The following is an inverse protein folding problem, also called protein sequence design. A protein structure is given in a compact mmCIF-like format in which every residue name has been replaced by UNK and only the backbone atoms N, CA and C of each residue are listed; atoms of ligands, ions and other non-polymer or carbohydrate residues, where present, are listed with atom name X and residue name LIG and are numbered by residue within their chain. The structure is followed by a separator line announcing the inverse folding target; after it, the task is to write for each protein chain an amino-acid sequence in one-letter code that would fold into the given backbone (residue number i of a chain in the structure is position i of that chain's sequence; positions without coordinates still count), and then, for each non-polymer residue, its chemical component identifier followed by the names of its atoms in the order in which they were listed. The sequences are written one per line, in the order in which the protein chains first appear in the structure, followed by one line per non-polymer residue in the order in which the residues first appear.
data_IF_309139162844
#
_entry.id   IF_309139162844
#
_cell.length_a   1.000
_cell.length_b   1.000
_cell.length_c   1.000
_cell.angle_alpha   90.00
_cell.angle_beta   90.00
_cell.angle_gamma   90.00
#
_symmetry.space_group_name_H-M   'P 1'
#
loop_
_entity.id
_entity.type
_entity.pdbx_description
1 polymer ?
#
# COMPACT_ATOMS: atom_id res chain seq x y z
N UNK A 1 29.93 20.26 -8.43
CA UNK A 1 29.79 20.47 -7.24
C UNK A 1 29.30 19.03 -6.50
N UNK A 2 30.09 18.45 -5.76
CA UNK A 2 29.09 17.73 -5.06
C UNK A 2 27.78 17.56 -4.08
N UNK A 3 26.71 17.44 -4.31
CA UNK A 3 25.85 17.60 -3.32
C UNK A 3 26.02 17.16 -1.95
N UNK A 4 26.22 18.37 -1.56
CA UNK A 4 26.15 18.06 0.49
C UNK A 4 25.11 17.08 0.43
N UNK A 5 25.42 16.43 1.67
CA UNK A 5 24.52 15.04 1.71
C UNK A 5 24.17 15.61 2.92
N UNK A 6 22.26 15.57 2.90
CA UNK A 6 21.57 16.19 3.80
C UNK A 6 21.42 14.92 5.01
N UNK A 7 21.70 15.81 6.54
CA UNK A 7 21.65 15.13 7.54
C UNK A 7 20.04 14.77 8.14
N UNK A 8 19.59 13.36 8.38
CA UNK A 8 18.41 13.12 9.12
C UNK A 8 18.84 12.80 10.36
N UNK A 9 17.92 12.41 11.65
CA UNK A 9 18.16 11.96 12.95
C UNK A 9 17.78 10.26 12.69
N UNK A 10 16.60 10.32 12.25
CA UNK A 10 15.73 9.00 12.24
C UNK A 10 15.60 8.55 10.75
N UNK A 11 15.73 7.92 9.98
CA UNK A 11 15.07 7.62 8.43
C UNK A 11 14.42 6.33 8.39
N UNK A 12 13.32 6.42 7.81
CA UNK A 12 12.02 4.93 7.47
C UNK A 12 11.92 4.89 6.34
N UNK A 13 12.52 3.77 5.81
CA UNK A 13 11.65 3.33 4.13
C UNK A 13 10.89 2.68 4.02
N UNK A 14 9.75 3.22 3.71
CA UNK A 14 8.90 2.78 3.31
C UNK A 14 7.38 2.98 4.45
N UNK A 15 6.35 3.65 4.07
CA UNK A 15 5.09 4.46 4.49
C UNK A 15 4.04 3.48 4.51
N UNK A 16 4.32 1.52 4.41
CA UNK A 16 3.38 0.90 4.66
C UNK A 16 2.78 0.70 6.47
N UNK A 17 2.36 -0.27 6.71
CA UNK A 17 1.87 -0.24 8.60
C UNK A 17 3.12 -0.21 9.05
N UNK A 18 4.33 -1.02 8.87
CA UNK A 18 5.29 -0.93 10.03
C UNK A 18 6.06 0.35 9.84
N UNK A 19 6.12 0.72 8.81
CA UNK A 19 6.76 2.23 8.62
C UNK A 19 6.23 3.45 9.43
N UNK A 20 4.57 4.04 8.77
CA UNK A 20 4.06 4.69 9.53
C UNK A 20 3.84 4.69 10.94
N UNK A 21 3.82 3.36 11.51
CA UNK A 21 3.23 3.15 12.74
C UNK A 21 5.09 3.19 13.51
N UNK A 22 6.25 2.74 13.08
CA UNK A 22 7.26 3.46 13.89
C UNK A 22 8.24 4.48 13.74
N UNK A 23 7.57 5.76 12.47
CA UNK A 23 7.66 7.41 12.24
C UNK A 23 7.02 7.72 13.22
N UNK A 24 5.56 7.39 13.10
CA UNK A 24 4.77 7.96 14.53
C UNK A 24 5.10 8.04 16.10
N UNK A 25 5.62 6.59 16.24
CA UNK A 25 6.18 6.08 17.81
C UNK A 25 7.30 6.64 18.04
N UNK A 26 8.00 7.14 16.81
CA UNK A 26 9.57 7.69 17.02
C UNK A 26 9.63 9.22 17.64
N UNK A 27 8.51 9.88 16.27
CA UNK A 27 8.50 11.38 16.51
C UNK A 27 7.57 11.12 18.08
N UNK A 28 6.28 10.52 18.35
CA UNK A 28 6.22 10.74 19.83
C UNK A 28 7.24 10.55 21.20
N UNK A 29 7.94 9.57 20.71
CA UNK A 29 9.37 9.93 21.88
C UNK A 29 10.67 10.70 21.23
N UNK A 30 10.32 12.03 20.81
CA UNK A 30 11.27 13.13 20.62
C UNK A 30 12.19 12.77 19.17
N UNK A 31 12.32 11.87 18.43
CA UNK A 31 12.61 12.39 17.24
C UNK A 31 12.22 13.35 16.43
N UNK A 32 13.13 13.45 15.79
CA UNK A 32 13.06 14.28 13.86
C UNK A 32 12.97 12.63 12.91
N UNK A 33 11.69 12.53 12.79
CA UNK A 33 11.82 11.35 11.43
C UNK A 33 11.54 11.58 10.43
N UNK A 34 12.26 11.77 9.14
CA UNK A 34 11.56 11.27 7.78
C UNK A 34 11.65 9.77 7.39
N UNK A 35 10.24 10.11 6.57
CA UNK A 35 9.74 8.89 5.65
C UNK A 35 10.41 8.94 4.24
N UNK A 36 10.74 7.57 3.85
CA UNK A 36 11.05 7.79 2.08
C UNK A 36 10.09 6.66 1.72
N UNK A 37 9.06 6.68 0.53
CA UNK A 37 8.34 6.24 0.19
C UNK A 37 8.38 6.41 -1.33
N UNK A 38 8.10 5.40 -1.92
CA UNK A 38 8.14 5.09 -3.41
C UNK A 38 6.67 5.49 -3.66
N UNK A 39 5.86 5.23 -3.71
CA UNK A 39 4.95 5.42 -3.75
C UNK A 39 4.06 6.66 -3.49
N UNK A 40 3.29 6.83 -4.59
CA UNK A 40 2.22 8.36 -4.23
C UNK A 40 1.58 8.38 -3.08
N UNK A 41 1.32 7.15 -2.49
CA UNK A 41 0.02 6.54 -1.90
C UNK A 41 0.96 6.46 -0.72
N UNK A 42 0.56 6.65 0.82
CA UNK A 42 1.07 6.40 1.61
C UNK A 42 -0.12 5.21 2.47
N UNK A 43 0.90 4.10 3.27
CA UNK A 43 -0.29 2.82 3.78
C UNK A 43 0.20 1.74 3.43
N UNK A 44 1.31 1.82 2.54
CA UNK A 44 1.76 0.51 1.33
C UNK A 44 0.79 -0.84 1.42
N UNK A 45 1.42 -1.88 0.77
CA UNK A 45 0.14 -2.88 0.71
C UNK A 45 -1.11 -2.89 1.48
N UNK A 46 -1.00 -3.06 2.68
CA UNK A 46 -2.23 -3.23 3.37
C UNK A 46 -3.37 -1.93 3.19
N UNK A 47 -3.03 -0.70 2.63
CA UNK A 47 -4.05 -0.27 2.41
C UNK A 47 -4.65 0.26 1.49
N UNK A 48 -3.74 -0.04 0.76
CA UNK A 48 -3.58 0.20 -1.06
C UNK A 48 -4.21 -1.36 -2.05
N UNK A 49 -3.28 -1.88 -1.30
CA UNK A 49 -4.04 -3.19 -2.76
C UNK A 49 -3.78 -4.32 -1.59
N UNK A 50 -4.45 -4.70 -0.38
CA UNK A 50 -4.46 -5.87 0.20
C UNK A 50 -5.50 -5.36 1.12
N UNK A 51 -5.24 -5.91 2.67
CA UNK A 51 -5.43 -5.62 4.23
C UNK A 51 -7.25 -5.04 3.67
N UNK A 52 -6.99 -3.58 3.55
CA UNK A 52 -8.20 -2.78 3.47
C UNK A 52 -9.34 -2.76 2.16
N UNK A 53 -8.38 -2.57 1.17
CA UNK A 53 -9.30 -3.03 0.13
C UNK A 53 -10.06 -4.57 -0.18
N UNK A 54 -9.62 -5.50 0.46
CA UNK A 54 -10.37 -6.89 0.52
C UNK A 54 -11.16 -6.98 1.76
N UNK A 55 -10.96 -5.71 2.63
CA UNK A 55 -12.12 -5.95 3.80
C UNK A 55 -13.64 -5.31 3.11
N UNK A 56 -12.90 -3.92 2.21
CA UNK A 56 -14.48 -3.49 2.06
C UNK A 56 -14.84 -4.56 0.85
N UNK A 57 -14.34 -5.46 -0.31
CA UNK A 57 -14.73 -6.13 -1.25
C UNK A 57 -16.03 -7.13 -0.09
N UNK A 58 -14.80 -7.95 0.83
CA UNK A 58 -15.76 -8.84 1.58
C UNK A 58 -17.17 -7.99 2.28
N UNK A 59 -16.92 -7.30 3.19
CA UNK A 59 -18.08 -6.25 3.27
C UNK A 59 -19.43 -6.24 2.36
N UNK A 60 -18.82 -5.70 0.94
CA UNK A 60 -19.70 -6.17 0.24
C UNK A 60 -20.85 -7.38 -0.17
N UNK A 61 -19.83 -8.31 -0.17
CA UNK A 61 -20.73 -9.13 -0.23
C UNK A 61 -21.42 -10.18 0.76
N UNK A 62 -20.73 -9.41 1.76
CA UNK A 62 -21.53 -10.28 3.02
C UNK A 62 -22.90 -9.06 2.86
N UNK A 63 -23.28 -8.10 2.76
CA UNK A 63 -24.40 -7.14 2.64
C UNK A 63 -25.13 -7.73 1.64
N UNK A 64 -24.77 -8.09 0.10
CA UNK A 64 -25.43 -8.73 -0.59
C UNK A 64 -26.12 -10.66 -0.16
N UNK A 65 -25.05 -10.99 0.64
CA UNK A 65 -25.64 -12.50 1.08
C UNK A 65 -26.68 -11.86 2.35
N UNK A 66 -26.76 -11.02 3.29
CA UNK A 66 -26.91 -11.01 4.54
C UNK A 66 -28.57 -10.56 3.83
N UNK A 67 -28.58 -9.44 2.85
CA UNK A 67 -29.84 -9.11 1.66
C UNK A 67 -30.67 -10.74 1.41
N UNK A 68 -29.68 -11.70 0.76
CA UNK A 68 -30.33 -12.47 0.19
C UNK A 68 -31.08 -13.47 0.92
N UNK A 69 -30.65 -13.42 2.45
CA UNK A 69 -30.80 -14.74 3.62
C UNK A 69 -31.73 -14.04 4.63
N UNK A 70 -32.46 -12.94 4.49
CA UNK A 70 -33.21 -12.09 5.21
C UNK A 70 -34.47 -12.82 5.05
N UNK A 71 -34.87 -13.36 4.79
CA UNK A 71 -36.09 -14.03 5.04
C UNK A 71 -36.19 -15.39 5.86
N UNK A 72 -34.93 -15.76 6.35
CA UNK A 72 -34.85 -16.28 7.79
C UNK A 72 -35.18 -15.58 8.99
N UNK A 73 -35.19 -14.20 8.93
CA UNK A 73 -35.55 -13.42 10.40
C UNK A 73 -36.69 -11.98 9.97
N UNK A 74 -37.46 -13.24 8.94
CA UNK A 74 -38.56 -12.71 8.42
C UNK A 74 -38.60 -11.11 7.85
N UNK A 75 -37.69 -11.16 7.58
CA UNK A 75 -37.38 -9.44 6.70
C UNK A 75 -37.61 -10.25 4.93
N UNK A 76 -38.22 -9.50 4.16
CA UNK A 76 -38.39 -9.50 2.88
C UNK A 76 -37.81 -9.03 2.72
N UNK A 77 -36.32 -9.32 1.28
CA UNK A 77 -35.97 -8.05 0.51
C UNK A 77 -36.31 -8.42 -1.22
N UNK A 78 -36.49 -7.34 -1.96
CA UNK A 78 -37.18 -8.24 -3.48
C UNK A 78 -35.69 -7.98 -4.10
N UNK A 79 -35.31 -8.79 -4.89
CA UNK A 79 -34.09 -9.03 -6.14
C UNK A 79 -33.28 -8.07 -5.51
N UNK A 80 -31.86 -8.89 -4.72
CA UNK A 80 -30.97 -8.35 -3.81
C UNK A 80 -30.18 -8.28 -4.98
N UNK A 81 -29.09 -7.85 -5.96
CA UNK A 81 -28.02 -7.74 -6.53
C UNK A 81 -27.02 -6.73 -6.04
N UNK A 82 -25.49 -7.00 -6.61
CA UNK A 82 -24.77 -6.35 -7.25
C UNK A 82 -24.52 -5.64 -8.00
N UNK A 83 -24.11 -4.28 -8.16
CA UNK A 83 -23.67 -3.18 -8.91
C UNK A 83 -21.72 -3.77 -8.63
N UNK A 84 -21.21 -4.52 -9.13
CA UNK A 84 -19.97 -4.46 -9.09
C UNK A 84 -18.78 -2.96 -9.60
N UNK A 85 -18.96 -2.29 -10.44
CA UNK A 85 -18.30 -1.40 -10.97
C UNK A 85 -18.49 0.14 -9.46
N UNK A 86 -19.87 -0.12 -9.17
CA UNK A 86 -19.79 1.10 -7.82
C UNK A 86 -19.42 0.48 -6.91
N UNK A 87 -19.51 -1.21 -5.89
CA UNK A 87 -18.67 -1.43 -5.40
C UNK A 87 -17.06 -1.01 -4.93
N UNK A 88 -16.59 -1.02 -6.51
CA UNK A 88 -14.74 -0.75 -7.09
C UNK A 88 -14.71 0.57 -6.83
N UNK A 89 -16.15 1.39 -7.32
CA UNK A 89 -15.87 2.91 -7.11
C UNK A 89 -15.70 3.06 -5.50
N UNK A 90 -16.54 2.64 -4.33
CA UNK A 90 -16.83 2.98 -3.28
C UNK A 90 -15.75 2.24 -2.41
N UNK A 91 -15.28 1.27 -2.80
CA UNK A 91 -13.49 0.75 -2.55
C UNK A 91 -12.28 1.90 -2.41
N UNK A 92 -12.48 2.21 -4.03
CA UNK A 92 -11.23 3.38 -3.68
C UNK A 92 -11.36 4.33 -3.55
N UNK A 93 -13.05 5.25 -3.86
CA UNK A 93 -13.21 6.38 -3.64
C UNK A 93 -13.42 6.72 -1.99
N UNK A 94 -13.99 5.83 -1.46
CA UNK A 94 -14.43 5.79 0.08
C UNK A 94 -13.57 5.19 0.77
N UNK A 95 -13.15 4.22 0.65
CA UNK A 95 -12.60 3.30 1.58
C UNK A 95 -10.98 3.68 1.65
N UNK A 96 -10.12 3.12 0.37
CA UNK A 96 -8.74 3.25 0.67
C UNK A 96 -8.41 4.40 0.52
N UNK A 97 -9.27 5.74 -0.55
CA UNK A 97 -8.30 7.26 -0.07
C UNK A 97 -8.66 7.91 1.03
N UNK A 98 -9.89 7.18 1.63
CA UNK A 98 -10.15 7.97 3.13
C UNK A 98 -8.95 7.52 4.17
N UNK A 99 -8.34 6.07 3.95
CA UNK A 99 -7.53 5.33 4.86
C UNK A 99 -6.18 5.95 4.48
N UNK A 100 -5.79 6.10 3.61
CA UNK A 100 -4.42 6.84 2.94
C UNK A 100 -4.37 8.31 3.25
N UNK A 101 -5.54 9.25 2.94
CA UNK A 101 -5.21 10.02 3.56
C UNK A 101 -5.07 10.15 5.05
N UNK A 102 -5.87 9.70 5.92
CA UNK A 102 -5.35 9.12 7.00
C UNK A 102 -4.50 8.98 7.91
N UNK A 103 -3.41 8.51 7.19
CA UNK A 103 -1.87 8.13 7.41
C UNK A 103 -1.11 9.44 7.16
N UNK A 104 -1.56 10.66 5.85
CA UNK A 104 -0.93 11.32 5.26
C UNK A 104 -1.39 12.51 6.90
N UNK A 105 -2.63 12.51 7.06
CA UNK A 105 -2.68 13.48 8.44
C UNK A 105 -2.27 12.91 9.40
N UNK A 106 -2.05 11.87 10.04
CA UNK A 106 -1.31 10.95 11.20
C UNK A 106 0.09 12.04 10.67
N UNK A 107 1.14 11.53 10.17
CA UNK A 107 2.26 11.73 10.14
C UNK A 107 2.46 13.55 9.80
N UNK A 108 1.87 14.14 9.33
CA UNK A 108 2.05 15.62 9.12
C UNK A 108 1.44 16.04 10.82
N UNK A 109 0.69 15.66 11.41
CA UNK A 109 0.34 16.19 12.84
C UNK A 109 1.27 15.47 13.92
N UNK A 110 2.41 14.64 13.37
CA UNK A 110 3.35 14.05 14.15
C UNK A 110 4.48 14.51 13.38
N UNK A 111 4.52 15.64 12.76
CA UNK A 111 5.58 16.48 12.07
C UNK A 111 6.65 15.55 11.48
N UNK A 112 6.40 14.24 10.92
CA UNK A 112 6.95 13.41 10.37
C UNK A 112 7.43 13.87 8.57
N UNK A 113 8.65 14.20 8.48
CA UNK A 113 8.90 14.32 6.89
C UNK A 113 8.40 13.47 5.69
N UNK A 114 7.69 13.37 5.06
CA UNK A 114 7.60 12.65 4.57
C UNK A 114 8.65 12.70 2.61
N UNK A 115 9.83 12.11 2.11
CA UNK A 115 10.14 12.35 0.87
C UNK A 115 9.83 11.07 -0.01
N UNK A 116 8.55 11.52 -1.22
CA UNK A 116 8.68 10.47 -2.11
C UNK A 116 9.81 10.73 -3.11
N UNK A 117 10.39 8.78 -2.90
CA UNK A 117 11.20 8.29 -3.93
C UNK A 117 11.59 6.49 -3.42
N UNK A 118 12.88 6.35 -4.17
CA UNK A 118 13.47 5.04 -3.89
C UNK A 118 14.86 4.83 -3.25
N UNK A 119 15.34 4.76 -2.24
CA UNK A 119 15.64 4.76 -1.32
C UNK A 119 16.74 3.45 -1.40
N UNK A 120 17.74 3.80 -1.60
CA UNK A 120 19.00 2.73 -2.01
C UNK A 120 20.32 2.86 -0.68
N UNK A 121 20.63 2.03 -0.16
CA UNK A 121 21.98 2.33 0.73
C UNK A 121 23.12 2.24 -0.30
N UNK A 122 23.96 3.57 -0.18
CA UNK A 122 24.97 3.97 -0.70
C UNK A 122 26.12 3.13 0.34
N UNK A 123 26.17 3.18 2.02
CA UNK A 123 26.78 2.86 2.83
C UNK A 123 26.05 2.58 4.11
N UNK A 124 26.47 2.59 5.16
CA UNK A 124 25.69 2.35 6.42
C UNK A 124 25.38 3.32 6.78
N UNK A 125 26.21 4.16 6.64
CA UNK A 125 25.31 5.89 7.04
C UNK A 125 24.61 6.43 6.08
N UNK A 126 24.57 6.12 4.62
CA UNK A 126 24.40 6.91 3.33
C UNK A 126 23.22 6.32 2.78
N UNK A 127 22.13 6.90 2.31
CA UNK A 127 21.20 7.02 1.23
C UNK A 127 21.17 7.38 0.32
N UNK A 128 20.94 7.35 -0.98
CA UNK A 128 20.42 7.54 -1.95
C UNK A 128 19.17 7.46 -2.70
N UNK A 129 18.23 8.38 -2.46
CA UNK A 129 16.96 8.58 -2.84
C UNK A 129 16.92 9.24 -4.51
N UNK A 130 15.95 8.37 -5.26
CA UNK A 130 15.65 8.30 -7.03
C UNK A 130 14.77 8.85 -6.34
N UNK A 131 14.31 9.89 -7.45
CA UNK A 131 12.72 10.64 -7.72
C UNK A 131 12.12 9.29 -8.39
N UNK A 132 10.91 9.35 -7.33
CA UNK A 132 9.62 8.63 -8.27
C UNK A 132 9.73 8.10 -10.30
N UNK A 133 9.81 7.09 -10.85
CA UNK A 133 9.95 6.97 -12.01
C UNK A 133 10.60 5.39 -12.69
N UNK A 134 10.48 5.22 -13.81
CA UNK A 134 11.63 4.22 -13.94
C UNK A 134 13.11 3.93 -13.98
N UNK A 135 13.20 4.05 -13.40
CA UNK A 135 14.76 3.54 -12.85
C UNK A 135 15.82 3.06 -13.62
N UNK A 136 14.76 2.50 -14.82
CA UNK A 136 16.38 1.73 -16.02
C UNK A 136 16.83 2.53 -16.81
N UNK A 137 16.12 4.13 -16.98
CA UNK A 137 16.85 5.47 -17.46
C UNK A 137 17.40 6.04 -16.43
N UNK A 138 17.70 5.87 -14.84
CA UNK A 138 18.39 6.97 -14.46
C UNK A 138 19.83 6.34 -14.18
N UNK A 139 20.78 7.66 -14.03
CA UNK A 139 22.51 6.77 -13.88
C UNK A 139 22.22 6.86 -12.29
N UNK A 140 23.02 6.29 -11.89
CA UNK A 140 23.13 5.43 -10.91
C UNK A 140 23.93 6.79 -9.73
N UNK A 141 24.58 7.82 -10.33
CA UNK A 141 25.17 9.17 -9.70
C UNK A 141 24.10 9.86 -9.20
N UNK A 142 22.72 9.98 -9.98
CA UNK A 142 21.87 10.65 -9.61
C UNK A 142 20.74 10.84 -8.58
N UNK A 143 20.41 11.50 -7.57
CA UNK A 143 20.00 11.49 -6.68
C UNK A 143 20.38 11.96 -5.68
N UNK A 144 18.92 12.45 -4.38
CA UNK A 144 19.23 13.01 -3.32
C UNK A 144 20.17 12.47 -2.38
N UNK A 145 21.45 12.56 -1.71
CA UNK A 145 21.72 11.93 -0.51
C UNK A 145 21.75 12.37 0.87
N UNK A 146 21.13 11.13 1.56
CA UNK A 146 20.75 11.87 3.02
C UNK A 146 21.71 11.13 3.62
N UNK A 147 22.21 11.55 4.98
CA UNK A 147 23.21 10.88 5.54
C UNK A 147 22.58 10.43 7.42
N UNK A 148 22.30 9.54 8.17
CA UNK A 148 21.19 9.34 8.61
C UNK A 148 21.94 8.84 10.21
N UNK A 149 21.49 9.35 11.67
CA UNK A 149 21.56 8.56 12.86
C UNK A 149 21.34 7.01 13.03
N UNK A 150 20.03 6.62 12.69
CA UNK A 150 19.07 5.36 12.82
C UNK A 150 18.77 5.40 11.61
N UNK A 151 18.21 4.05 11.08
CA UNK A 151 17.40 3.62 9.71
C UNK A 151 16.49 2.28 10.42
N UNK A 152 15.61 2.73 9.17
CA UNK A 152 14.38 1.71 10.05
C UNK A 152 13.92 1.21 8.79
N UNK A 153 13.71 -0.02 8.42
CA UNK A 153 13.94 -0.65 7.09
C UNK A 153 12.35 -1.51 6.77
N UNK A 154 11.01 -1.11 7.19
CA UNK A 154 9.82 -1.60 6.75
C UNK A 154 9.40 -1.73 4.86
N UNK A 155 10.12 -1.90 4.49
CA UNK A 155 10.01 -1.97 2.60
C UNK A 155 8.75 -3.16 2.30
N UNK A 156 8.67 -3.91 3.17
CA UNK A 156 7.71 -4.83 3.29
C UNK A 156 7.70 -5.87 2.23
N UNK A 157 6.81 -6.39 2.05
CA UNK A 157 6.97 -7.39 0.37
C UNK A 157 6.08 -7.47 -0.62
N UNK A 158 6.41 -8.33 -1.98
CA UNK A 158 5.68 -7.96 -3.10
C UNK A 158 5.15 -10.15 -3.37
N UNK A 159 3.89 -10.04 -4.22
CA UNK A 159 3.69 -11.20 -4.70
C UNK A 159 4.84 -12.10 -5.37
N UNK A 160 5.14 -12.97 -5.24
CA UNK A 160 5.98 -14.15 -5.80
C UNK A 160 5.04 -14.53 -7.11
N UNK A 161 5.90 -14.52 -8.31
CA UNK A 161 5.27 -14.95 -9.44
C UNK A 161 6.19 -16.16 -9.58
N UNK A 162 4.96 -17.50 -10.30
CA UNK A 162 5.46 -18.40 -10.09
C UNK A 162 5.98 -18.49 -11.94
N UNK A 163 6.81 -19.03 -12.07
CA UNK A 163 7.81 -19.04 -13.22
C UNK A 163 7.07 -19.88 -14.05
N UNK A 164 6.10 -21.48 -14.10
CA UNK A 164 4.90 -21.80 -14.90
C UNK A 164 3.45 -21.19 -14.97
N UNK A 165 3.44 -19.95 -14.02
CA UNK A 165 2.26 -19.14 -14.22
C UNK A 165 3.05 -17.43 -14.16
N UNK A 166 3.46 -17.02 -14.90
CA UNK A 166 3.71 -15.54 -15.04
C UNK A 166 2.53 -14.77 -15.28
N UNK A 167 3.21 -13.26 -14.09
CA UNK A 167 1.89 -12.38 -14.42
C UNK A 167 1.56 -12.07 -15.99
N UNK A 168 0.37 -11.98 -16.30
CA UNK A 168 0.06 -11.61 -17.81
C UNK A 168 -1.62 -11.85 -18.05
N UNK A 169 -1.82 -11.01 -18.44
CA UNK A 169 -3.54 -11.72 -19.52
C UNK A 169 -4.15 -11.90 -18.26
N UNK A 170 -4.99 -13.18 -18.32
CA UNK A 170 -5.56 -13.73 -17.22
C UNK A 170 -5.02 -13.81 -16.05
N UNK A 171 -3.73 -14.03 -16.37
CA UNK A 171 -2.99 -14.41 -15.00
C UNK A 171 -2.47 -13.57 -14.05
N UNK A 172 -3.42 -12.82 -13.03
CA UNK A 172 -3.15 -11.91 -11.82
C UNK A 172 -2.79 -12.13 -10.50
N UNK A 173 -2.18 -11.48 -10.47
CA UNK A 173 -1.50 -11.19 -8.35
C UNK A 173 -3.11 -11.01 -7.74
N UNK A 174 -2.26 -10.88 -6.24
CA UNK A 174 -3.39 -10.52 -5.31
C UNK A 174 -3.77 -8.51 -5.59
N UNK A 175 -2.69 -7.89 -6.02
CA UNK A 175 -3.23 -6.51 -6.68
C UNK A 175 -4.42 -6.37 -7.64
N UNK A 176 -4.36 -7.84 -8.54
CA UNK A 176 -4.98 -7.56 -10.11
C UNK A 176 -6.33 -8.26 -9.81
N UNK A 177 -6.30 -9.22 -8.33
CA UNK A 177 -7.87 -9.59 -7.81
C UNK A 177 -8.88 -8.74 -7.65
N UNK A 178 -7.77 -7.73 -6.96
CA UNK A 178 -9.27 -7.04 -5.76
C UNK A 178 -8.91 -5.36 -6.71
N UNK A 179 -8.91 -5.79 -8.03
CA UNK A 179 -8.65 -4.63 -9.05
C UNK A 179 -9.48 -5.09 -10.56
N UNK A 180 -10.25 -6.31 -9.98
CA UNK A 180 -10.70 -6.62 -11.18
C UNK A 180 -11.84 -5.51 -11.46
N UNK A 181 -12.70 -5.28 -13.19
CA UNK A 181 -13.43 -4.13 -13.89
C UNK A 181 -14.69 -4.96 -13.54
N UNK A 182 -14.94 -6.19 -13.67
CA UNK A 182 -16.03 -6.70 -13.32
C UNK A 182 -15.76 -8.15 -12.64
N UNK A 183 -16.80 -8.88 -12.13
CA UNK A 183 -16.72 -10.17 -11.49
C UNK A 183 -17.08 -10.90 -12.66
N UNK A 184 -15.65 -12.26 -12.15
CA UNK A 184 -15.70 -13.41 -13.72
C UNK A 184 -16.17 -14.26 -13.61
N UNK A 185 -16.38 -15.20 -14.28
CA UNK A 185 -17.64 -16.20 -14.22
C UNK A 185 -16.97 -17.02 -13.63
N UNK A 186 -15.81 -17.43 -13.90
CA UNK A 186 -15.06 -18.32 -13.05
C UNK A 186 -13.82 -17.87 -12.83
N UNK A 187 -12.95 -17.80 -11.68
CA UNK A 187 -12.10 -17.59 -11.01
C UNK A 187 -11.07 -19.05 -10.42
N UNK A 188 -10.11 -19.21 -10.95
CA UNK A 188 -8.97 -20.37 -10.69
C UNK A 188 -8.28 -20.04 -9.68
N UNK A 189 -8.08 -20.55 -8.40
CA UNK A 189 -7.03 -20.06 -7.59
C UNK A 189 -5.95 -20.85 -7.52
N UNK A 190 -4.72 -20.47 -7.71
CA UNK A 190 -3.76 -20.98 -7.18
C UNK A 190 -2.62 -20.74 -6.36
N UNK A 191 -3.00 -21.57 -5.23
CA UNK A 191 -2.41 -21.45 -3.98
C UNK A 191 -3.41 -21.36 -2.87
N UNK A 192 -4.41 -21.87 -2.32
CA UNK A 192 -5.46 -21.22 -1.05
C UNK A 192 -4.47 -21.38 0.25
N UNK A 193 -3.33 -20.23 0.28
CA UNK A 193 -2.79 -19.83 1.53
C UNK A 193 -3.81 -18.43 2.01
N UNK A 194 -3.00 -18.16 3.78
CA UNK A 194 -3.77 -16.78 3.74
C UNK A 194 -4.74 -16.11 2.98
N UNK A 195 -3.42 -15.32 1.78
CA UNK A 195 -3.81 -14.64 0.74
C UNK A 195 -4.58 -15.01 -0.36
N UNK A 196 -5.14 -16.46 -0.61
CA UNK A 196 -6.00 -17.16 -1.35
C UNK A 196 -7.37 -17.39 -0.95
#
# INVERSE_FOLDING_TARGET
MADKAEHKETVVIGAGPGGYVAAIRASELGQKVTVIEQSETLGGVCLNVGCVPSKALIAAGHRLRDAKDSSTYGVTTKDATIDFAKTQEWKNKSVVARMTRGVQGLLKKHKVEVIHGTATLDNNTTLRIMPPGPQQFMSTNTGQLITFDHLIIPTGSRPVEIPTFPFGGRIIDSTGGLNLPELPKELNLIRGGYLG
#
